data_IF_094483307225
#
_entry.id   IF_094483307225
#
_cell.length_a   1.000
_cell.length_b   1.000
_cell.length_c   1.000
_cell.angle_alpha   90.00
_cell.angle_beta   90.00
_cell.angle_gamma   90.00
#
_symmetry.space_group_name_H-M   'P 1'
#
loop_
_entity.id
_entity.type
_entity.pdbx_description
1 polymer ?
#
# COMPACT_ATOMS: atom_id res chain seq x y z
N UNK A 1 33.67 1.54 -9.06
CA UNK A 1 32.38 1.52 -10.04
C UNK A 1 32.44 2.03 -11.15
N UNK A 2 31.78 2.00 -12.25
CA UNK A 2 31.67 2.56 -13.61
C UNK A 2 30.76 3.84 -13.36
N UNK A 3 31.32 4.65 -14.98
CA UNK A 3 30.64 6.37 -15.19
C UNK A 3 29.15 5.60 -14.63
N UNK A 4 28.24 4.58 -15.30
CA UNK A 4 26.92 4.19 -15.16
C UNK A 4 26.80 3.82 -14.03
N UNK A 5 27.38 3.30 -13.31
CA UNK A 5 26.67 3.16 -11.84
C UNK A 5 26.71 4.58 -10.78
N UNK A 6 27.87 5.37 -11.25
CA UNK A 6 27.76 6.68 -10.54
C UNK A 6 26.29 7.32 -10.89
N UNK A 7 26.34 7.54 -12.24
CA UNK A 7 25.13 8.48 -12.66
C UNK A 7 23.60 7.56 -12.11
N UNK A 8 23.83 6.36 -12.15
CA UNK A 8 22.75 5.81 -11.63
C UNK A 8 22.43 5.97 -10.04
N UNK A 9 23.56 6.07 -9.06
CA UNK A 9 23.91 6.27 -8.18
C UNK A 9 23.01 7.81 -7.82
N UNK A 10 23.23 8.43 -8.47
CA UNK A 10 22.64 10.18 -8.51
C UNK A 10 21.10 10.08 -9.30
N UNK A 11 20.96 9.31 -9.68
CA UNK A 11 19.47 9.11 -10.08
C UNK A 11 18.59 9.05 -8.93
N UNK A 12 19.31 7.62 -8.33
CA UNK A 12 18.55 7.06 -6.85
C UNK A 12 18.45 7.81 -5.94
N UNK A 13 19.40 9.20 -5.99
CA UNK A 13 19.68 9.60 -4.55
C UNK A 13 19.09 10.91 -4.94
N UNK A 14 19.04 11.09 -6.12
CA UNK A 14 18.25 13.19 -6.47
C UNK A 14 16.78 12.21 -6.57
N UNK A 15 16.12 11.09 -6.46
CA UNK A 15 15.01 10.59 -6.55
C UNK A 15 14.56 10.24 -5.18
N UNK A 16 15.32 9.68 -3.91
CA UNK A 16 15.34 10.13 -2.77
C UNK A 16 15.32 11.62 -2.12
N UNK A 17 16.11 12.15 -2.30
CA UNK A 17 15.74 13.53 -1.97
C UNK A 17 14.64 14.40 -2.13
N UNK A 18 14.45 14.29 -3.02
CA UNK A 18 13.11 14.70 -3.62
C UNK A 18 11.82 14.47 -3.16
N UNK A 19 11.86 13.26 -2.87
CA UNK A 19 10.76 12.34 -1.85
C UNK A 19 11.03 12.40 -0.51
N UNK A 20 12.29 12.29 0.30
CA UNK A 20 12.43 12.97 1.46
C UNK A 20 12.09 14.24 1.95
N UNK A 21 12.35 15.31 1.29
CA UNK A 21 12.02 16.76 1.53
C UNK A 21 10.97 17.57 0.84
N UNK A 22 9.97 16.40 0.56
CA UNK A 22 9.11 16.85 -0.56
C UNK A 22 9.08 18.35 -1.47
N UNK A 23 10.48 17.93 -2.72
CA UNK A 23 10.27 19.30 -3.11
C UNK A 23 9.37 19.02 -4.61
N UNK A 24 8.97 18.12 -4.43
CA UNK A 24 8.16 18.03 -5.85
C UNK A 24 6.85 17.50 -5.63
N UNK A 25 5.39 17.48 -5.93
CA UNK A 25 4.55 16.91 -5.40
C UNK A 25 4.62 15.21 -5.56
N UNK A 26 3.76 14.61 -4.52
CA UNK A 26 3.95 13.42 -4.46
C UNK A 26 3.52 12.73 -5.88
N UNK A 27 4.66 11.52 -6.21
CA UNK A 27 4.34 11.32 -7.82
C UNK A 27 5.08 11.45 -8.87
N UNK A 28 5.08 12.88 -8.79
CA UNK A 28 6.51 13.59 -9.57
C UNK A 28 7.64 13.71 -9.48
N UNK A 29 8.68 13.15 -8.30
CA UNK A 29 9.85 12.79 -8.18
C UNK A 29 10.39 11.83 -9.18
N UNK A 30 10.35 10.56 -9.49
CA UNK A 30 10.42 9.63 -10.42
C UNK A 30 10.44 10.03 -11.57
N UNK A 31 9.58 10.55 -12.45
CA UNK A 31 9.06 10.76 -13.28
C UNK A 31 9.92 12.15 -13.85
N UNK A 32 10.53 13.46 -12.58
CA UNK A 32 11.26 14.05 -12.65
C UNK A 32 12.85 13.04 -13.30
N UNK A 33 13.21 12.14 -12.52
CA UNK A 33 13.88 10.82 -12.82
C UNK A 33 14.25 10.82 -14.53
N UNK A 34 13.25 10.28 -14.66
CA UNK A 34 13.41 9.67 -16.04
C UNK A 34 13.55 10.79 -17.27
N UNK A 35 13.15 12.62 -17.07
CA UNK A 35 13.79 13.20 -17.76
C UNK A 35 15.30 13.45 -17.06
N UNK A 36 16.05 13.21 -15.48
CA UNK A 36 17.45 12.66 -15.99
C UNK A 36 17.68 11.92 -15.89
N UNK A 37 17.41 11.32 -16.54
CA UNK A 37 17.95 9.89 -16.87
C UNK A 37 18.42 10.19 -18.03
N UNK A 38 17.01 10.78 -19.38
CA UNK A 38 17.45 10.90 -20.78
C UNK A 38 18.66 11.93 -20.86
N UNK A 39 18.82 13.34 -19.88
CA UNK A 39 19.82 13.99 -19.81
C UNK A 39 21.13 13.19 -19.72
N UNK A 40 21.01 12.21 -18.82
CA UNK A 40 22.61 11.80 -18.51
C UNK A 40 22.61 10.81 -19.64
N UNK A 41 21.92 10.19 -20.38
CA UNK A 41 22.16 9.40 -21.50
C UNK A 41 22.63 10.26 -22.75
N UNK A 42 21.76 11.44 -22.86
CA UNK A 42 22.34 12.16 -23.73
C UNK A 42 23.46 12.81 -24.10
N UNK A 43 24.04 13.20 -22.69
CA UNK A 43 25.37 14.04 -22.32
C UNK A 43 26.35 12.81 -22.50
N UNK A 44 26.43 11.77 -21.64
CA UNK A 44 27.39 10.84 -20.91
C UNK A 44 27.39 9.37 -21.62
N UNK A 45 26.25 9.16 -22.98
CA UNK A 45 25.75 8.31 -23.37
C UNK A 45 26.95 7.05 -23.59
N UNK A 46 27.81 7.96 -24.56
CA UNK A 46 29.14 7.20 -25.43
C UNK A 46 30.46 6.95 -24.55
N UNK A 47 30.03 7.71 -23.45
CA UNK A 47 31.14 7.33 -22.43
C UNK A 47 30.68 6.30 -21.45
N UNK A 48 29.63 5.59 -21.54
CA UNK A 48 29.22 4.01 -20.92
C UNK A 48 28.72 3.13 -22.07
N UNK A 49 30.05 2.68 -22.36
CA UNK A 49 29.96 1.53 -23.12
C UNK A 49 29.73 -0.16 -22.77
N UNK A 50 29.61 0.18 -21.66
CA UNK A 50 28.91 -1.18 -21.08
C UNK A 50 27.45 -1.27 -20.62
N UNK A 51 27.04 -0.21 -21.12
CA UNK A 51 25.47 -0.36 -21.21
C UNK A 51 24.62 -1.08 -22.37
N UNK A 52 24.01 -2.58 -22.26
CA UNK A 52 23.47 -2.95 -23.03
C UNK A 52 22.38 -1.72 -24.11
N UNK A 53 21.39 -1.51 -23.09
CA UNK A 53 20.70 -0.37 -23.50
C UNK A 53 20.78 1.15 -23.06
N UNK A 54 20.72 2.05 -24.47
CA UNK A 54 21.06 3.48 -24.17
C UNK A 54 20.02 3.97 -23.75
N UNK A 55 20.34 4.96 -22.47
CA UNK A 55 19.33 5.53 -21.79
C UNK A 55 18.29 6.55 -22.33
N UNK A 56 17.75 6.13 -23.45
CA UNK A 56 17.16 7.15 -24.38
C UNK A 56 15.59 7.86 -23.96
N UNK A 57 14.70 8.24 -24.58
CA UNK A 57 13.38 8.33 -24.26
C UNK A 57 12.58 7.18 -23.83
N UNK A 58 12.81 5.98 -25.12
CA UNK A 58 12.23 4.73 -24.50
C UNK A 58 12.52 4.14 -23.24
N UNK A 59 13.49 4.08 -22.91
CA UNK A 59 13.89 3.54 -21.66
C UNK A 59 13.33 4.16 -20.51
N UNK A 60 14.09 5.69 -20.50
CA UNK A 60 13.76 6.14 -19.43
C UNK A 60 11.53 6.49 -19.09
N UNK A 61 11.10 6.34 -20.19
CA UNK A 61 9.38 6.58 -20.13
C UNK A 61 9.28 4.74 -20.22
N UNK A 62 10.00 3.50 -20.10
CA UNK A 62 9.44 2.25 -20.49
C UNK A 62 8.45 2.10 -19.58
N UNK A 63 8.37 2.60 -18.11
CA UNK A 63 7.68 2.17 -17.22
C UNK A 63 6.08 2.63 -17.56
N UNK A 64 5.84 3.60 -18.43
CA UNK A 64 4.57 3.93 -19.21
C UNK A 64 4.14 3.14 -20.49
N UNK A 65 4.71 2.41 -20.50
CA UNK A 65 4.04 0.82 -21.60
C UNK A 65 4.05 -0.41 -20.65
N UNK A 66 4.33 -0.06 -19.29
CA UNK A 66 4.30 -1.66 -18.87
C UNK A 66 3.18 -1.95 -18.49
N UNK A 67 2.18 -3.24 -18.93
CA UNK A 67 0.76 -3.63 -18.67
C UNK A 67 1.09 -3.51 -17.30
N UNK A 68 1.51 -4.06 -16.56
CA UNK A 68 0.98 -4.27 -15.06
C UNK A 68 1.14 -2.56 -14.16
N UNK A 69 1.09 -1.22 -14.53
CA UNK A 69 0.94 0.24 -14.50
C UNK A 69 -0.32 0.22 -15.29
N UNK A 70 -0.58 -0.17 -16.32
CA UNK A 70 -1.93 0.16 -17.08
C UNK A 70 -3.09 -0.60 -16.05
N UNK A 71 -3.06 -1.65 -15.67
CA UNK A 71 -4.11 -2.72 -15.51
C UNK A 71 -4.08 -1.30 -13.86
N UNK A 72 -3.29 -1.49 -13.20
CA UNK A 72 -3.29 -0.70 -12.19
C UNK A 72 -4.24 0.64 -12.39
N UNK A 73 -3.75 1.12 -13.12
CA UNK A 73 -4.28 2.93 -14.02
C UNK A 73 -6.01 2.44 -13.93
N UNK A 74 -6.30 1.82 -14.86
CA UNK A 74 -8.08 1.25 -14.74
C UNK A 74 -8.22 0.80 -13.66
N UNK A 75 -7.59 0.34 -12.91
CA UNK A 75 -8.56 -0.58 -11.99
C UNK A 75 -8.25 0.68 -10.61
N UNK A 76 -7.76 1.57 -10.41
CA UNK A 76 -7.77 3.24 -9.86
C UNK A 76 -9.31 4.14 -10.31
N UNK A 77 -9.85 3.67 -11.35
CA UNK A 77 -10.40 4.42 -12.16
C UNK A 77 -11.88 3.52 -11.15
N UNK A 78 -11.60 2.27 -11.45
CA UNK A 78 -12.71 1.57 -10.86
C UNK A 78 -13.01 1.57 -9.42
N UNK A 79 -11.65 1.88 -8.40
CA UNK A 79 -11.80 1.96 -7.51
C UNK A 79 -12.32 3.35 -6.81
N UNK A 80 -12.26 4.46 -7.58
CA UNK A 80 -12.91 5.45 -7.64
C UNK A 80 -14.63 5.47 -7.99
N UNK A 81 -14.68 4.80 -8.80
CA UNK A 81 -16.50 4.31 -9.25
C UNK A 81 -16.99 3.63 -8.37
N UNK A 82 -16.30 2.55 -7.05
CA UNK A 82 -16.96 1.88 -6.52
C UNK A 82 -17.23 2.75 -5.01
N UNK A 83 -16.39 3.74 -4.79
CA UNK A 83 -16.07 4.89 -4.04
C UNK A 83 -17.77 5.45 -4.15
N UNK A 84 -18.39 5.42 -5.17
CA UNK A 84 -19.46 6.38 -5.15
C UNK A 84 -21.07 5.38 -4.97
N UNK A 85 -20.74 4.32 -4.76
CA UNK A 85 -21.46 3.34 -4.66
C UNK A 85 -22.30 3.28 -3.05
N UNK A 86 -23.43 2.57 -2.55
CA UNK A 86 -23.84 2.68 -0.93
C UNK A 86 -23.16 1.91 -0.31
N UNK A 87 -21.94 1.48 -0.64
CA UNK A 87 -21.55 -0.03 0.32
C UNK A 87 -20.80 0.96 1.47
N UNK A 88 -20.58 2.24 1.31
CA UNK A 88 -20.40 2.64 2.33
C UNK A 88 -21.04 3.12 3.40
N UNK A 89 -22.24 3.50 3.25
CA UNK A 89 -23.65 3.92 3.81
C UNK A 89 -23.84 2.30 4.24
N UNK A 90 -23.64 1.34 3.94
CA UNK A 90 -24.42 -0.02 4.27
C UNK A 90 -23.50 -0.50 5.46
N UNK A 91 -22.01 0.05 5.41
CA UNK A 91 -21.14 -0.12 6.39
C UNK A 91 -21.52 0.41 7.58
N UNK A 92 -21.68 1.78 7.23
CA UNK A 92 -22.23 2.97 8.35
C UNK A 92 -22.84 1.91 9.58
N UNK A 93 -24.35 1.65 8.36
CA UNK A 93 -25.85 1.64 9.24
C UNK A 93 -25.20 0.03 9.98
N UNK A 94 -24.92 -0.68 9.63
CA UNK A 94 -24.11 -2.31 10.08
C UNK A 94 -23.27 -1.54 11.66
N UNK A 95 -22.47 -1.11 11.81
CA UNK A 95 -21.29 -0.38 12.33
C UNK A 95 -22.34 0.27 13.84
N UNK A 96 -23.39 1.30 13.24
CA UNK A 96 -24.25 1.82 14.23
C UNK A 96 -25.02 0.69 15.15
N UNK A 97 -25.86 -0.27 14.03
CA UNK A 97 -26.38 -1.28 15.19
C UNK A 97 -25.65 -1.98 15.96
N UNK A 98 -24.39 -2.28 15.49
CA UNK A 98 -23.38 -3.40 16.80
C UNK A 98 -23.00 -2.47 17.95
N UNK A 99 -22.72 -1.14 17.65
CA UNK A 99 -22.42 -0.48 19.01
C UNK A 99 -23.69 0.10 19.93
N UNK A 100 -24.80 -0.26 19.39
CA UNK A 100 -25.90 0.18 20.31
C UNK A 100 -25.75 -1.42 20.92
N UNK A 101 -25.83 -2.48 20.80
CA UNK A 101 -25.33 -3.86 21.34
C UNK A 101 -24.76 -3.73 22.11
N UNK A 102 -23.48 -3.22 21.95
CA UNK A 102 -22.34 -3.23 22.82
C UNK A 102 -21.66 -4.26 23.42
N UNK A 103 -20.41 -4.43 24.23
CA UNK A 103 -19.88 -4.93 24.66
C UNK A 103 -18.59 -5.95 23.91
N UNK A 104 -18.06 -6.44 24.08
CA UNK A 104 -17.24 -7.55 23.52
C UNK A 104 -17.10 -8.32 22.06
N UNK A 105 -18.60 -8.78 22.05
CA UNK A 105 -18.76 -9.35 20.73
C UNK A 105 -18.90 -8.14 20.08
N UNK A 106 -19.68 -7.25 20.44
CA UNK A 106 -20.21 -6.50 19.13
C UNK A 106 -18.46 -5.70 18.73
N UNK A 107 -17.83 -5.17 19.73
CA UNK A 107 -16.23 -4.95 19.30
C UNK A 107 -15.67 -6.12 18.68
N UNK A 108 -15.87 -7.26 18.42
CA UNK A 108 -14.86 -8.18 17.47
C UNK A 108 -16.10 -7.41 16.41
N UNK A 109 -17.42 -8.31 16.60
CA UNK A 109 -18.03 -8.32 15.14
C UNK A 109 -17.43 -6.46 14.36
N UNK A 110 -17.37 -5.41 15.00
CA UNK A 110 -16.77 -3.93 14.41
C UNK A 110 -16.12 -4.33 13.62
N UNK A 111 -15.21 -4.78 14.43
CA UNK A 111 -13.31 -5.41 13.99
C UNK A 111 -13.34 -5.87 12.43
N UNK A 112 -14.46 -7.27 12.18
CA UNK A 112 -14.74 -8.09 11.02
C UNK A 112 -15.28 -6.79 10.16
N UNK A 113 -16.55 -6.21 10.56
CA UNK A 113 -17.06 -5.13 9.20
C UNK A 113 -16.50 -4.51 8.65
N UNK A 114 -15.51 -3.35 10.04
CA UNK A 114 -14.02 -3.08 9.12
C UNK A 114 -13.18 -3.54 8.35
N UNK A 115 -12.96 -4.54 8.40
CA UNK A 115 -11.82 -5.60 7.88
C UNK A 115 -12.42 -5.86 6.56
N UNK A 116 -13.82 -5.92 6.47
CA UNK A 116 -14.39 -6.28 4.54
C UNK A 116 -14.80 -5.13 4.39
N UNK A 117 -14.76 -4.06 5.13
CA UNK A 117 -14.98 -2.64 4.42
C UNK A 117 -13.74 -2.72 3.46
N UNK A 118 -12.51 -3.03 4.33
CA UNK A 118 -10.80 -2.61 3.92
C UNK A 118 -10.95 -3.51 2.91
N UNK A 119 -11.46 -4.92 2.68
CA UNK A 119 -10.99 -5.61 1.65
C UNK A 119 -11.69 -5.05 0.33
N UNK A 120 -12.45 -4.11 0.47
CA UNK A 120 -13.69 -4.11 -1.11
C UNK A 120 -12.58 -2.13 -0.92
N UNK A 121 -12.36 -1.71 -0.27
CA UNK A 121 -11.88 -0.13 -0.36
C UNK A 121 -10.41 -0.50 -0.55
N UNK A 122 -9.67 -1.49 -0.11
CA UNK A 122 -8.00 -1.12 -0.06
C UNK A 122 -7.74 -0.80 0.90
N UNK A 123 -6.25 -1.26 1.02
CA UNK A 123 -5.39 -1.09 2.52
C UNK A 123 -5.03 0.84 1.73
N UNK A 124 -5.06 1.54 2.87
CA UNK A 124 -4.61 2.57 2.90
C UNK A 124 -5.44 4.18 2.41
N UNK A 125 -6.85 2.93 2.25
CA UNK A 125 -8.04 4.15 1.92
C UNK A 125 -8.36 5.40 2.89
N UNK A 126 -7.67 6.60 2.38
CA UNK A 126 -7.86 7.74 3.58
C UNK A 126 -9.35 7.98 3.56
N UNK A 127 -10.87 8.28 2.92
CA UNK A 127 -11.88 8.89 3.02
C UNK A 127 -12.51 7.15 3.81
N UNK A 128 -11.77 5.84 4.28
CA UNK A 128 -12.22 5.00 4.87
C UNK A 128 -11.90 5.20 6.19
N UNK A 129 -11.09 5.43 6.48
CA UNK A 129 -10.52 5.15 7.89
C UNK A 129 -11.01 6.77 8.39
N UNK A 130 -11.35 8.06 7.84
CA UNK A 130 -11.95 9.66 8.24
C UNK A 130 -13.22 8.89 8.83
N UNK A 131 -14.13 8.17 7.87
CA UNK A 131 -15.21 7.73 7.81
C UNK A 131 -15.61 6.66 9.04
N UNK A 132 -14.71 6.05 9.56
CA UNK A 132 -14.66 5.30 10.73
C UNK A 132 -14.11 6.04 11.92
N UNK A 133 -13.82 7.18 12.04
CA UNK A 133 -13.02 7.89 13.12
C UNK A 133 -14.17 8.63 13.35
N UNK A 134 -14.86 9.45 12.31
CA UNK A 134 -16.07 10.19 12.18
C UNK A 134 -17.54 9.08 12.72
N UNK A 135 -17.49 8.57 12.89
CA UNK A 135 -18.87 6.97 13.18
C UNK A 135 -18.31 7.25 14.59
N UNK A 136 -16.84 6.78 15.27
CA UNK A 136 -16.53 6.47 16.09
C UNK A 136 -16.93 8.19 17.44
N UNK A 137 -16.52 9.54 16.76
CA UNK A 137 -16.92 10.42 17.58
C UNK A 137 -18.07 10.72 17.48
N UNK A 138 -19.12 10.76 16.83
CA UNK A 138 -20.61 10.80 16.78
C UNK A 138 -21.54 9.83 17.35
N UNK A 139 -20.81 8.39 17.57
CA UNK A 139 -21.35 8.22 18.80
C UNK A 139 -21.27 8.36 20.30
N UNK A 140 -22.82 8.05 20.79
CA UNK A 140 -23.35 8.36 22.28
C UNK A 140 -21.84 7.86 23.02
N UNK A 141 -21.74 8.57 24.17
CA UNK A 141 -20.71 7.62 24.91
C UNK A 141 -21.67 6.50 26.16
N UNK A 142 -20.77 5.02 25.79
CA UNK A 142 -21.33 3.99 26.72
C UNK A 142 -19.89 3.12 27.03
N UNK A 143 -20.92 2.61 28.18
CA UNK A 143 -19.90 2.32 29.42
C UNK A 143 -19.57 0.87 29.19
N UNK A 144 -20.31 0.12 28.35
CA UNK A 144 -20.33 -1.05 27.65
C UNK A 144 -19.38 -1.00 26.45
N UNK A 145 -19.17 -0.25 25.44
CA UNK A 145 -18.10 0.04 25.08
C UNK A 145 -17.43 1.43 24.55
N UNK A 146 -16.62 2.20 25.19
CA UNK A 146 -16.50 3.05 25.08
C UNK A 146 -16.03 3.84 23.85
N UNK A 147 -15.97 4.65 22.88
CA UNK A 147 -15.81 5.36 21.74
C UNK A 147 -13.78 5.09 21.85
N UNK A 148 -13.13 4.96 23.15
CA UNK A 148 -11.74 5.06 23.26
C UNK A 148 -11.15 3.81 22.85
N UNK A 149 -12.30 2.58 23.25
CA UNK A 149 -11.58 1.35 22.61
C UNK A 149 -12.37 1.04 21.31
N UNK A 150 -12.78 2.35 20.75
CA UNK A 150 -13.09 1.76 19.47
C UNK A 150 -12.20 2.29 18.24
N UNK A 151 -11.67 3.20 17.97
CA UNK A 151 -10.97 4.39 17.81
C UNK A 151 -9.53 3.93 17.29
N UNK A 152 -9.11 3.54 17.81
CA UNK A 152 -7.46 3.07 17.53
C UNK A 152 -7.61 1.53 17.16
N UNK A 153 -8.45 0.46 17.40
CA UNK A 153 -8.39 -0.67 16.55
C UNK A 153 -9.49 -0.29 15.51
N UNK A 154 -10.53 0.20 15.15
CA UNK A 154 -10.89 0.44 14.02
C UNK A 154 -10.80 0.69 13.33
N UNK A 155 -9.63 2.42 13.45
CA UNK A 155 -8.82 3.08 12.62
C UNK A 155 -7.75 2.16 11.55
N UNK A 156 -7.15 1.38 12.86
CA UNK A 156 -6.03 0.59 12.19
C UNK A 156 -6.58 -0.75 11.58
N UNK A 157 -7.80 -1.64 11.89
CA UNK A 157 -8.77 -2.42 11.07
C UNK A 157 -9.11 -1.84 9.59
N UNK A 158 -9.61 -0.27 9.22
CA UNK A 158 -9.53 -0.06 8.18
C UNK A 158 -8.31 -0.18 7.01
N UNK A 159 -6.91 -0.52 7.39
CA UNK A 159 -5.87 -0.70 6.83
C UNK A 159 -5.26 -2.23 6.79
N UNK A 160 -6.43 -2.90 7.36
CA UNK A 160 -6.23 -4.60 7.55
C UNK A 160 -7.28 -5.47 6.73
N UNK A 161 -7.21 -5.65 5.33
CA UNK A 161 -8.71 -6.48 5.13
C UNK A 161 -8.15 -7.96 5.47
N UNK A 162 -9.80 -7.87 5.47
CA UNK A 162 -10.07 -9.40 6.29
C UNK A 162 -9.96 -10.97 5.01
N UNK A 163 -10.60 -10.37 3.71
CA UNK A 163 -10.51 -10.81 2.39
C UNK A 163 -9.49 -9.80 1.39
N UNK A 164 -8.01 -10.48 1.37
CA UNK A 164 -7.06 -9.36 0.86
C UNK A 164 -7.22 -9.15 -0.81
N UNK A 165 -8.67 -8.99 -1.26
CA UNK A 165 -8.70 -8.57 -2.99
C UNK A 165 -8.62 -7.73 -3.46
N UNK A 166 -8.57 -6.50 -2.51
CA UNK A 166 -8.42 -5.38 -3.01
C UNK A 166 -6.42 -4.40 -2.35
N UNK A 167 -5.65 -5.51 -3.25
CA UNK A 167 -4.17 -5.52 -2.57
C UNK A 167 -3.51 -4.60 -4.08
N UNK A 168 -4.00 -4.13 -4.82
CA UNK A 168 -3.55 -3.67 -6.54
C UNK A 168 -2.62 -2.75 -6.31
N UNK A 169 -2.52 -1.38 -5.51
CA UNK A 169 -2.08 -0.98 -5.24
C UNK A 169 -0.26 -1.02 -4.44
N UNK A 170 -0.30 -2.07 -3.27
CA UNK A 170 0.72 -2.55 -2.46
C UNK A 170 1.44 -3.47 -3.67
N UNK A 171 0.54 -4.80 -4.64
CA UNK A 171 0.79 -5.34 -5.65
C UNK A 171 1.55 -4.71 -6.35
N UNK A 172 0.94 -3.85 -7.15
CA UNK A 172 1.80 -3.01 -8.61
C UNK A 172 3.15 -2.11 -8.11
N UNK A 173 3.10 -1.83 -6.59
CA UNK A 173 4.54 -1.35 -5.75
C UNK A 173 5.60 -2.72 -6.18
N UNK A 174 4.86 -3.79 -5.48
CA UNK A 174 6.03 -4.62 -5.45
C UNK A 174 6.23 -5.82 -6.74
N UNK A 175 5.69 -6.01 -7.80
CA UNK A 175 6.02 -6.34 -9.18
C UNK A 175 7.01 -5.14 -10.11
N UNK A 176 6.47 -3.66 -10.02
CA UNK A 176 7.39 -2.61 -10.36
C UNK A 176 9.08 -2.81 -10.05
N UNK A 177 8.91 -3.24 -8.30
CA UNK A 177 10.44 -3.00 -7.99
C UNK A 177 11.31 -4.56 -8.47
N UNK A 178 10.22 -5.54 -8.43
CA UNK A 178 11.02 -6.53 -9.00
C UNK A 178 11.13 -6.73 -10.53
N UNK A 179 10.11 -5.94 -11.29
CA UNK A 179 10.73 -6.22 -12.61
C UNK A 179 11.89 -4.59 -12.69
N UNK A 180 12.63 -3.88 -12.14
CA UNK A 180 13.50 -2.85 -12.02
C UNK A 180 14.86 -3.91 -10.98
N UNK A 181 14.33 -4.46 -10.45
CA UNK A 181 15.56 -5.39 -10.12
C UNK A 181 15.86 -6.09 -10.95
N UNK A 182 15.92 -6.30 -12.35
CA UNK A 182 16.03 -7.41 -13.34
C UNK A 182 15.32 -8.82 -12.93
N UNK A 183 14.51 -8.78 -12.08
CA UNK A 183 13.88 -10.38 -11.85
C UNK A 183 12.62 -10.49 -12.74
N UNK A 184 12.90 -11.06 -13.75
CA UNK A 184 11.88 -11.82 -14.48
C UNK A 184 10.77 -12.60 -14.38
N UNK A 185 10.93 -12.68 -12.54
CA UNK A 185 9.64 -13.70 -12.09
C UNK A 185 8.63 -12.80 -11.53
N UNK A 186 7.52 -12.98 -11.94
CA UNK A 186 5.97 -12.53 -11.65
C UNK A 186 5.81 -13.06 -10.31
N UNK A 187 5.16 -12.26 -9.39
CA UNK A 187 4.67 -12.50 -8.23
C UNK A 187 3.04 -13.23 -8.52
N UNK A 188 2.62 -13.80 -8.10
CA UNK A 188 1.57 -14.40 -8.21
C UNK A 188 0.53 -13.55 -7.89
N UNK A 189 -0.45 -12.99 -7.78
CA UNK A 189 -1.45 -11.83 -7.01
C UNK A 189 -2.03 -12.86 -6.43
N UNK A 190 -2.39 -14.02 -5.96
CA UNK A 190 -3.14 -14.67 -4.81
C UNK A 190 -1.55 -15.06 -4.17
N UNK A 191 -0.78 -15.10 -4.34
CA UNK A 191 0.30 -15.59 -3.08
C UNK A 191 0.82 -14.21 -2.20
N UNK A 192 0.87 -12.96 -3.26
CA UNK A 192 0.89 -11.78 -2.35
C UNK A 192 -0.29 -11.73 -1.64
N UNK A 193 -1.98 -11.60 -1.82
CA UNK A 193 -2.97 -11.95 -1.23
C UNK A 193 -2.73 -12.63 -0.22
N UNK A 194 -2.24 -13.86 -0.28
CA UNK A 194 -1.79 -14.92 1.32
C UNK A 194 -0.90 -14.07 2.21
N UNK A 195 -0.17 -13.65 1.79
CA UNK A 195 1.32 -13.26 2.50
C UNK A 195 -0.04 -11.67 3.25
N UNK A 196 -0.50 -10.39 2.37
CA UNK A 196 -1.32 -9.84 2.86
C UNK A 196 -2.56 -10.14 4.22
N UNK A 197 -2.84 -11.58 4.17
CA UNK A 197 -3.35 -12.20 4.97
C UNK A 197 -3.24 -12.56 6.23
N UNK A 198 -1.89 -12.66 5.95
CA UNK A 198 -1.10 -12.93 7.26
C UNK A 198 -0.42 -11.67 7.85
N UNK A 199 -0.19 -10.33 7.72
CA UNK A 199 -0.38 -9.64 8.22
C UNK A 199 -1.51 -9.23 8.83
N UNK A 200 -2.92 -8.87 7.77
CA UNK A 200 -4.41 -8.77 8.67
C UNK A 200 -4.40 -9.67 9.78
N UNK A 201 -4.50 -11.11 9.72
CA UNK A 201 -4.56 -12.04 10.60
C UNK A 201 -3.54 -11.93 12.13
N UNK A 202 -2.55 -11.22 12.08
CA UNK A 202 -1.54 -10.84 12.76
C UNK A 202 -2.23 -9.53 13.48
N UNK A 203 -2.92 -8.44 13.25
CA UNK A 203 -3.23 -7.70 13.80
C UNK A 203 -4.67 -8.16 14.13
N UNK A 204 -5.45 -8.73 13.76
CA UNK A 204 -6.70 -9.36 14.19
C UNK A 204 -6.40 -10.39 15.30
N UNK A 205 -5.77 -10.95 15.53
CA UNK A 205 -5.13 -11.78 16.82
C UNK A 205 -5.31 -10.97 17.78
N UNK A 206 -3.99 -9.62 17.50
CA UNK A 206 -3.86 -9.02 18.58
C UNK A 206 -5.03 -7.74 19.16
N UNK A 207 -5.88 -7.60 18.14
CA UNK A 207 -6.87 -6.64 18.59
C UNK A 207 -7.50 -7.23 19.28
N UNK A 208 -7.90 -8.79 19.39
CA UNK A 208 -9.25 -9.23 19.77
C UNK A 208 -8.52 -9.40 21.46
N UNK A 209 -6.74 -10.15 21.57
CA UNK A 209 -6.09 -10.30 22.88
C UNK A 209 -5.91 -8.81 23.35
N UNK A 210 -5.90 -7.44 22.79
CA UNK A 210 -5.35 -6.51 22.87
C UNK A 210 -6.60 -5.91 24.00
N UNK A 211 -7.63 -6.18 23.30
CA UNK A 211 -9.03 -5.38 24.11
C UNK A 211 -8.82 -4.96 25.60
N UNK A 212 -8.40 -6.02 26.15
CA UNK A 212 -8.05 -5.82 27.79
C UNK A 212 -7.05 -4.45 28.03
N UNK A 213 -6.02 -3.85 27.18
CA UNK A 213 -5.22 -3.00 27.14
C UNK A 213 -5.99 -1.55 26.85
N UNK A 214 -6.79 -1.45 26.18
CA UNK A 214 -7.61 -0.25 25.47
C UNK A 214 -7.90 0.46 26.85
N UNK A 215 -7.92 1.98 26.74
CA UNK A 215 -8.33 2.68 27.69
C UNK A 215 -10.04 2.60 27.94
N UNK A 216 -11.10 3.26 28.87
CA UNK A 216 -12.12 3.23 29.10
C UNK A 216 -12.25 4.67 29.14
N UNK A 217 -12.44 5.94 28.49
CA UNK A 217 -12.66 7.08 28.34
C UNK A 217 -13.77 8.09 27.65
N UNK A 218 -14.26 9.00 27.32
CA UNK A 218 -14.79 9.68 26.21
C UNK A 218 -13.71 10.13 25.05
N UNK A 219 -14.04 9.85 23.83
CA UNK A 219 -13.25 10.19 22.66
C UNK A 219 -13.42 11.82 22.59
N UNK A 220 -12.58 12.44 21.24
CA UNK A 220 -13.39 14.13 21.27
C UNK A 220 -14.67 14.56 20.51
N UNK A 221 -15.45 15.50 20.97
CA UNK A 221 -16.32 15.97 20.28
C UNK A 221 -16.77 16.02 18.76
N UNK A 222 -17.80 15.60 18.28
CA UNK A 222 -17.51 15.74 17.01
C UNK A 222 -17.44 17.05 16.69
N UNK A 223 -16.75 16.94 15.24
CA UNK A 223 -16.77 18.33 14.54
C UNK A 223 -18.20 18.68 13.37
N UNK A 224 -18.07 19.52 12.48
CA UNK A 224 -18.51 19.98 11.31
C UNK A 224 -18.32 18.70 10.62
N UNK A 225 -16.86 19.10 10.53
CA UNK A 225 -16.32 17.87 9.26
C UNK A 225 -16.71 16.91 9.52
N UNK A 226 -16.61 16.01 10.83
CA UNK A 226 -16.87 14.89 11.25
C UNK A 226 -18.13 14.40 10.63
N UNK A 227 -18.94 15.35 10.78
CA UNK A 227 -20.45 15.26 11.23
C UNK A 227 -20.68 14.91 9.04
N UNK A 228 -20.40 16.03 8.29
CA UNK A 228 -20.26 16.51 6.88
C UNK A 228 -19.62 14.65 6.51
N UNK A 229 -18.58 13.95 6.61
CA UNK A 229 -17.72 13.10 6.15
C UNK A 229 -18.64 12.14 6.49
N UNK A 230 -19.66 11.92 7.39
CA UNK A 230 -20.64 11.01 7.38
C UNK A 230 -21.97 11.13 6.72
N UNK A 231 -21.97 12.10 6.10
CA UNK A 231 -23.27 12.39 4.65
C UNK A 231 -22.74 12.64 3.43
N UNK A 232 -20.92 12.03 3.52
CA UNK A 232 -20.95 12.45 1.89
C UNK A 232 -21.29 11.16 0.87
N UNK A 233 -21.49 10.00 2.14
CA UNK A 233 -21.92 9.11 1.45
C UNK A 233 -23.47 9.23 0.77
N UNK A 234 -23.99 10.09 1.45
CA UNK A 234 -25.57 10.17 1.60
C UNK A 234 -26.30 10.98 0.06
N UNK A 235 -25.30 11.23 -0.73
CA UNK A 235 -25.19 12.13 -2.01
C UNK A 235 -26.47 11.22 -2.92
N UNK A 236 -26.91 11.72 -3.90
CA UNK A 236 -28.06 10.77 -4.64
C UNK A 236 -27.88 10.02 -4.74
N UNK A 237 -28.74 8.48 -4.72
CA UNK A 237 -28.56 7.52 -4.45
C UNK A 237 -28.41 6.88 -6.46
N UNK A 238 -26.73 6.47 -6.50
CA UNK A 238 -26.92 6.17 -7.96
C UNK A 238 -28.03 4.82 -8.42
N UNK A 239 -28.35 5.32 -9.39
CA UNK A 239 -29.45 4.04 -10.13
C UNK A 239 -29.28 2.70 -9.54
N UNK A 240 -29.51 1.78 -9.49
CA UNK A 240 -29.49 0.25 -8.75
C UNK A 240 -28.80 -0.52 -9.36
N UNK A 241 -29.25 -0.12 -11.24
CA UNK A 241 -28.35 -0.69 -12.04
C UNK A 241 -26.99 -0.07 -12.06
N UNK A 242 -27.12 1.02 -12.57
CA UNK A 242 -25.43 1.39 -12.09
C UNK A 242 -24.47 1.10 -11.66
N UNK A 243 -25.28 0.73 -10.01
CA UNK A 243 -24.30 0.34 -8.74
C UNK A 243 -24.24 -1.33 -8.95
N UNK A 244 -25.18 -1.85 -9.86
CA UNK A 244 -24.87 -3.87 -9.91
C UNK A 244 -23.85 -3.81 -11.02
N UNK A 245 -23.89 -2.77 -11.75
CA UNK A 245 -22.49 -2.74 -12.94
C UNK A 245 -21.32 -2.08 -12.02
N UNK A 246 -21.56 -1.69 -11.38
CA UNK A 246 -20.08 -0.73 -11.16
C UNK A 246 -19.17 -2.00 -10.45
N UNK A 247 -20.16 -2.63 -9.32
CA UNK A 247 -19.84 -4.04 -8.39
C UNK A 247 -19.29 -5.22 -9.42
N UNK A 248 -20.33 -5.39 -10.63
CA UNK A 248 -19.86 -6.50 -11.51
C UNK A 248 -18.70 -6.06 -12.01
N UNK A 249 -18.50 -5.15 -12.64
CA UNK A 249 -17.27 -4.78 -13.25
C UNK A 249 -16.26 -4.32 -11.86
N UNK A 250 -15.77 -4.43 -10.61
CA UNK A 250 -14.96 -4.20 -10.08
C UNK A 250 -14.60 -5.48 -9.33
N UNK A 251 -15.94 -6.76 -9.63
CA UNK A 251 -15.85 -8.01 -9.19
C UNK A 251 -14.67 -8.82 -10.14
N UNK A 252 -15.31 -8.32 -11.91
CA UNK A 252 -14.70 -8.96 -12.57
C UNK A 252 -13.26 -9.12 -12.75
N UNK A 253 -12.68 -7.14 -12.74
CA UNK A 253 -11.38 -7.11 -12.39
C UNK A 253 -10.56 -8.04 -12.08
N UNK A 254 -11.12 -7.97 -10.91
CA UNK A 254 -10.33 -8.72 -9.49
C UNK A 254 -9.85 -9.69 -9.78
N UNK A 255 -10.69 -10.49 -10.27
CA UNK A 255 -10.96 -12.02 -10.76
C UNK A 255 -9.85 -12.14 -11.74
N UNK A 256 -9.84 -11.18 -13.00
CA UNK A 256 -8.88 -11.41 -13.93
C UNK A 256 -7.53 -10.63 -13.44
N UNK A 257 -7.60 -10.02 -12.62
CA UNK A 257 -6.44 -9.57 -12.15
C UNK A 257 -5.88 -11.27 -11.51
N UNK A 258 -6.19 -11.84 -10.52
CA UNK A 258 -5.97 -12.59 -10.31
C UNK A 258 -5.88 -14.01 -10.88
N UNK A 259 -6.43 -13.74 -12.40
CA UNK A 259 -5.92 -15.18 -12.84
C UNK A 259 -5.38 -14.40 -14.08
N UNK A 260 -4.09 -14.13 -13.95
CA UNK A 260 -3.03 -13.58 -14.85
C UNK A 260 -2.04 -14.38 -15.84
N UNK A 261 -2.10 -15.36 -15.17
CA UNK A 261 -1.66 -16.97 -15.42
C UNK A 261 -2.17 -17.61 -16.20
N UNK A 262 -3.73 -17.58 -16.39
CA UNK A 262 -4.89 -18.46 -16.82
C UNK A 262 -4.96 -17.71 -18.21
N UNK A 263 -5.49 -16.23 -17.92
CA UNK A 263 -6.03 -15.22 -18.49
C UNK A 263 -4.57 -14.56 -19.53
N UNK A 264 -3.74 -14.68 -18.97
CA UNK A 264 -2.46 -13.87 -20.18
C UNK A 264 -2.86 -12.49 -20.28
N UNK A 265 -2.87 -11.91 -21.30
CA UNK A 265 -3.30 -10.10 -22.28
C UNK A 265 -4.94 -9.98 -21.17
N UNK A 266 -5.33 -11.12 -21.33
CA UNK A 266 -7.28 -10.45 -21.17
C UNK A 266 -6.89 -9.55 -19.85
N UNK A 267 -6.46 -10.42 -19.15
CA UNK A 267 -6.37 -10.00 -17.38
C UNK A 267 -5.47 -8.76 -17.95
N UNK A 268 -4.94 -8.26 -18.40
CA UNK A 268 -4.76 -6.21 -18.35
C UNK A 268 -5.79 -5.29 -18.87
N UNK A 269 -6.09 -6.14 -19.63
CA UNK A 269 -7.43 -5.24 -20.89
C UNK A 269 -8.86 -5.36 -20.31
N UNK A 270 -8.99 -6.03 -19.51
CA UNK A 270 -10.64 -6.02 -18.43
C UNK A 270 -10.95 -5.12 -17.69
N UNK A 271 -9.96 -4.55 -16.64
CA UNK A 271 -10.30 -3.38 -16.02
C UNK A 271 -9.95 -2.67 -17.16
N UNK A 272 -9.26 -2.48 -18.18
CA UNK A 272 -9.37 -1.36 -18.96
C UNK A 272 -10.84 -1.24 -19.34
N UNK A 273 -11.37 -2.45 -19.42
CA UNK A 273 -12.81 -2.18 -20.35
C UNK A 273 -13.93 -1.80 -19.59
N UNK A 274 -13.81 -2.41 -18.50
CA UNK A 274 -14.32 -1.98 -17.26
C UNK A 274 -14.24 -0.31 -16.47
N UNK A 275 -13.10 -0.01 -16.95
CA UNK A 275 -12.91 1.68 -16.76
C UNK A 275 -13.82 2.38 -17.38
N UNK A 276 -13.80 2.13 -19.01
CA UNK A 276 -14.55 2.42 -20.22
C UNK A 276 -15.78 2.72 -19.94
N UNK A 277 -16.36 1.54 -19.55
CA UNK A 277 -18.01 1.29 -19.01
C UNK A 277 -18.28 2.34 -17.83
N UNK A 278 -17.58 2.22 -17.25
CA UNK A 278 -17.99 3.67 -15.60
C UNK A 278 -18.30 4.74 -16.25
N UNK A 279 -17.51 5.31 -17.65
CA UNK A 279 -17.38 6.67 -17.78
C UNK A 279 -18.31 6.66 -19.20
N UNK A 280 -19.32 5.55 -19.77
CA UNK A 280 -19.26 5.81 -20.74
C UNK A 280 -21.40 5.66 -20.11
N UNK A 281 -21.28 4.83 -18.99
CA UNK A 281 -23.01 4.78 -18.43
C UNK A 281 -22.44 6.21 -17.35
N UNK A 282 -21.95 6.66 -17.16
CA UNK A 282 -21.56 8.14 -16.24
C UNK A 282 -21.85 7.91 -14.68
N UNK A 283 -20.87 6.83 -14.56
CA UNK A 283 -20.90 6.79 -12.78
C UNK A 283 -19.97 7.95 -12.60
N UNK A 284 -18.67 7.86 -13.21
CA UNK A 284 -17.37 8.84 -13.36
C UNK A 284 -17.78 9.64 -14.47
N UNK A 285 -17.47 10.84 -14.19
CA UNK A 285 -17.08 12.34 -15.51
C UNK A 285 -15.59 11.81 -15.98
N UNK A 286 -15.31 12.88 -17.24
CA UNK A 286 -14.13 12.73 -17.65
C UNK A 286 -13.42 13.30 -16.70
N UNK A 287 -13.32 14.48 -16.15
CA UNK A 287 -12.16 14.67 -14.92
C UNK A 287 -11.77 13.45 -13.91
N UNK A 288 -13.05 13.22 -13.58
CA UNK A 288 -12.94 11.82 -12.27
C UNK A 288 -12.02 10.54 -12.78
N UNK A 289 -12.84 10.40 -14.19
CA UNK A 289 -11.57 9.24 -14.98
C UNK A 289 -10.38 9.78 -15.32
N UNK A 290 -9.90 10.65 -15.62
CA UNK A 290 -9.01 11.40 -15.92
C UNK A 290 -7.74 11.23 -14.85
N UNK A 291 -8.10 12.10 -13.74
CA UNK A 291 -7.40 12.31 -12.52
C UNK A 291 -7.25 10.85 -12.05
N UNK A 292 -7.93 9.48 -11.77
CA UNK A 292 -7.95 8.85 -11.09
C UNK A 292 -6.70 7.51 -12.31
N UNK A 293 -7.10 7.55 -13.58
CA UNK A 293 -5.73 7.25 -14.47
C UNK A 293 -4.60 7.48 -14.44
N UNK A 294 -4.48 8.66 -13.77
CA UNK A 294 -3.37 9.52 -13.97
C UNK A 294 -3.37 10.00 -12.71
N UNK A 295 -3.57 9.03 -11.68
CA UNK A 295 -3.40 9.47 -10.19
C UNK A 295 -1.89 9.47 -9.82
N UNK A 296 -1.58 9.97 -8.68
CA UNK A 296 -0.24 10.25 -8.56
C UNK A 296 0.66 8.92 -8.17
N UNK A 297 0.08 7.59 -7.81
CA UNK A 297 0.87 6.65 -6.99
C UNK A 297 1.03 5.62 -8.98
N UNK A 298 -0.21 6.06 -9.79
CA UNK A 298 0.64 5.36 -10.82
C UNK A 298 1.44 6.50 -12.21
N UNK A 299 1.71 7.70 -11.75
CA UNK A 299 2.74 8.13 -12.34
C UNK A 299 3.93 7.70 -10.87
N UNK A 300 4.02 7.74 -9.97
CA UNK A 300 5.19 7.17 -9.09
C UNK A 300 5.87 5.51 -9.49
N UNK A 301 4.70 4.76 -9.89
CA UNK A 301 5.33 3.60 -10.48
C UNK A 301 5.64 3.51 -11.25
N UNK A 302 4.81 4.22 -12.34
CA UNK A 302 5.61 4.26 -13.44
C UNK A 302 6.65 4.39 -14.21
N UNK A 303 7.08 5.76 -12.80
CA UNK A 303 8.10 7.21 -13.33
C UNK A 303 9.87 5.67 -12.22
N UNK A 304 9.21 5.26 -11.70
CA UNK A 304 10.38 4.26 -10.53
C UNK A 304 11.00 3.31 -11.36
N UNK A 305 10.06 2.38 -12.58
CA UNK A 305 10.33 1.24 -13.21
C UNK A 305 11.68 1.94 -13.85
N UNK A 306 11.91 2.65 -14.83
CA UNK A 306 13.63 2.91 -15.36
C UNK A 306 14.68 3.81 -14.50
N UNK A 307 14.18 4.20 -13.81
CA UNK A 307 15.16 4.77 -12.03
C UNK A 307 16.02 2.88 -11.99
N UNK A 308 14.99 2.43 -11.61
CA UNK A 308 15.56 1.26 -10.96
C UNK A 308 16.26 0.26 -12.24
N UNK A 309 15.68 0.11 -13.57
CA UNK A 309 16.17 -0.33 -14.37
C UNK A 309 17.51 -0.01 -14.43
N UNK A 310 18.04 1.44 -14.23
CA UNK A 310 19.20 2.00 -14.39
C UNK A 310 20.40 1.20 -13.67
N UNK A 311 19.64 1.28 -12.10
CA UNK A 311 20.07 0.36 -11.08
C UNK A 311 20.51 -1.08 -11.03
N UNK A 312 19.91 -1.44 -11.91
CA UNK A 312 20.49 -3.32 -12.60
C UNK A 312 21.25 -2.79 -13.67
N UNK A 313 21.04 -1.95 -14.46
CA UNK A 313 21.88 -2.39 -15.57
C UNK A 313 23.33 -1.85 -15.62
N UNK A 314 23.45 -0.85 -15.03
CA UNK A 314 24.97 -0.30 -14.17
C UNK A 314 25.32 -1.50 -13.66
N UNK A 315 24.97 -2.43 -12.68
CA UNK A 315 25.44 -3.10 -12.22
C UNK A 315 25.57 -2.73 -10.42
N UNK A 316 25.23 -1.57 -10.15
CA UNK A 316 25.20 -0.78 -8.73
C UNK A 316 24.23 -1.79 -7.73
N UNK A 317 23.12 -2.00 -8.22
CA UNK A 317 22.27 -3.04 -7.54
C UNK A 317 22.97 -4.57 -6.60
N UNK A 318 23.91 -5.30 -8.20
CA UNK A 318 24.81 -6.25 -7.45
C UNK A 318 25.81 -6.27 -6.50
N UNK A 319 26.81 -4.93 -7.08
CA UNK A 319 27.64 -4.18 -5.92
C UNK A 319 26.84 -3.60 -4.66
N UNK A 320 26.25 -2.98 -4.50
CA UNK A 320 25.52 -3.10 -3.40
C UNK A 320 24.82 -4.29 -2.56
N UNK A 321 24.53 -5.44 -3.42
CA UNK A 321 24.23 -6.26 -2.41
C UNK A 321 25.35 -6.94 -2.13
N UNK A 322 26.20 -7.14 -3.01
CA UNK A 322 27.64 -8.22 -2.53
C UNK A 322 27.90 -7.11 -1.08
N UNK A 323 27.97 -6.01 -1.65
CA UNK A 323 28.88 -5.54 0.20
C UNK A 323 27.94 -5.70 1.21
N UNK A 324 26.42 -5.21 0.82
CA UNK A 324 25.62 -5.50 2.23
C UNK A 324 25.70 -7.28 3.18
N UNK A 325 25.60 -7.72 2.14
CA UNK A 325 26.05 -9.35 2.36
C UNK A 325 26.92 -9.44 2.67
N UNK A 326 28.32 -9.09 2.83
CA UNK A 326 29.55 -9.40 3.15
C UNK A 326 29.80 -8.67 4.06
N UNK A 327 29.15 -7.59 4.32
CA UNK A 327 29.20 -7.13 5.75
C UNK A 327 28.18 -7.79 6.88
N UNK A 328 26.84 -8.07 6.44
CA UNK A 328 25.90 -9.00 7.47
C UNK A 328 26.80 -10.38 7.46
N UNK A 329 27.42 -10.68 6.44
CA UNK A 329 27.64 -12.41 6.67
C UNK A 329 27.17 -13.48 6.29
N UNK A 330 27.21 -14.54 5.77
CA UNK A 330 26.42 -15.70 5.27
C UNK A 330 25.93 -16.38 6.48
N UNK A 331 25.99 -16.02 7.76
CA UNK A 331 25.18 -16.53 8.61
C UNK A 331 24.05 -16.49 9.18
N UNK A 332 23.26 -15.15 8.39
CA UNK A 332 22.22 -14.50 9.09
C UNK A 332 20.99 -15.36 8.44
N UNK A 333 20.04 -15.84 9.60
CA UNK A 333 18.70 -16.55 8.88
C UNK A 333 17.71 -15.73 8.29
N UNK A 334 17.53 -16.65 7.35
CA UNK A 334 16.70 -15.52 6.06
C UNK A 334 15.34 -15.05 7.32
N UNK A 335 14.78 -15.68 7.79
CA UNK A 335 13.81 -14.69 9.05
C UNK A 335 14.53 -13.73 9.62
N UNK A 336 15.09 -13.49 10.00
CA UNK A 336 16.19 -12.49 10.52
C UNK A 336 16.01 -11.46 9.36
N UNK A 337 16.80 -11.42 8.61
CA UNK A 337 16.76 -10.71 7.44
C UNK A 337 15.79 -10.12 7.27
N UNK A 338 14.91 -10.75 6.81
CA UNK A 338 13.43 -10.31 6.50
C UNK A 338 12.86 -9.20 7.63
N UNK A 339 13.07 -9.52 8.58
CA UNK A 339 12.63 -8.80 9.97
C UNK A 339 12.83 -7.88 10.04
N UNK A 340 14.49 -7.39 9.69
CA UNK A 340 15.25 -6.32 10.12
C UNK A 340 14.87 -5.09 8.63
N UNK A 341 15.08 -5.89 7.78
CA UNK A 341 14.16 -5.00 6.60
C UNK A 341 12.95 -4.28 6.55
N UNK A 342 11.93 -5.46 7.31
CA UNK A 342 10.65 -5.11 7.31
C UNK A 342 10.47 -3.89 8.63
N UNK A 343 11.19 -4.22 10.07
CA UNK A 343 11.04 -3.03 10.73
C UNK A 343 12.10 -1.51 10.00
N UNK A 344 12.97 -1.67 9.16
CA UNK A 344 13.46 -0.88 8.97
C UNK A 344 12.31 0.15 7.95
N UNK A 345 12.05 -0.24 7.40
CA UNK A 345 11.01 -0.31 6.06
C UNK A 345 10.04 0.63 7.24
N UNK A 346 8.75 -0.50 7.44
CA UNK A 346 8.12 0.45 8.71
C UNK A 346 8.13 1.51 9.50
N UNK A 347 9.46 1.37 9.92
CA UNK A 347 10.04 2.21 10.98
C UNK A 347 10.17 4.15 10.44
N UNK A 348 10.52 3.95 9.15
CA UNK A 348 10.81 5.01 7.90
C UNK A 348 10.07 5.47 7.64
N UNK A 349 8.40 4.44 7.12
CA UNK A 349 7.37 5.17 6.84
C UNK A 349 6.74 6.15 7.24
N UNK A 350 6.67 5.06 8.98
CA UNK A 350 5.98 5.82 9.87
C UNK A 350 6.42 7.35 10.15
N UNK A 351 7.85 7.42 10.07
CA UNK A 351 8.40 8.95 10.66
C UNK A 351 8.16 9.62 9.38
N UNK A 352 8.34 9.28 7.67
CA UNK A 352 8.01 9.88 6.63
C UNK A 352 6.69 9.99 6.82
N UNK A 353 5.72 9.37 6.43
CA UNK A 353 4.25 9.64 6.27
C UNK A 353 4.31 9.27 4.84
N UNK A 354 5.17 8.41 4.71
CA UNK A 354 5.70 8.11 2.51
C UNK A 354 6.06 6.22 2.57
N UNK A 355 4.56 5.60 2.87
CA UNK A 355 4.71 4.19 2.82
C UNK A 355 5.07 3.89 1.27
N UNK A 356 4.65 4.82 0.18
CA UNK A 356 5.03 4.15 -1.26
C UNK A 356 6.58 4.10 -1.03
N UNK A 357 6.62 5.41 -0.82
CA UNK A 357 8.78 6.35 -1.04
C UNK A 357 9.66 5.09 -0.56
N UNK A 358 8.76 5.56 0.50
CA UNK A 358 10.18 4.14 1.52
C UNK A 358 10.07 2.93 0.94
N UNK A 359 9.11 1.92 1.31
CA UNK A 359 8.81 0.75 0.34
C UNK A 359 10.24 0.75 -0.87
N UNK A 360 10.29 1.56 -1.54
CA UNK A 360 10.56 1.93 -2.81
C UNK A 360 12.15 2.05 -2.40
N UNK A 361 12.74 2.60 -1.31
CA UNK A 361 13.67 2.48 -1.02
C UNK A 361 14.26 1.15 -0.52
N UNK A 362 13.59 0.40 0.61
CA UNK A 362 14.11 -0.39 1.24
C UNK A 362 13.98 -1.73 0.81
N UNK A 363 13.18 -1.91 -0.46
CA UNK A 363 12.46 -3.10 -0.94
C UNK A 363 14.02 -3.69 -2.06
N UNK A 364 14.40 -2.62 -2.91
CA UNK A 364 15.11 -2.80 -3.36
C UNK A 364 16.38 -3.17 -2.64
N UNK A 365 16.49 -2.40 -2.46
CA UNK A 365 17.49 -3.18 -1.14
C UNK A 365 17.65 -4.74 -0.62
N UNK A 366 16.42 -4.72 0.58
CA UNK A 366 16.62 -6.42 0.59
C UNK A 366 16.48 -7.15 -0.20
N UNK A 367 16.23 -7.08 -2.23
CA UNK A 367 16.53 -7.99 -3.15
C UNK A 367 17.44 -8.10 -3.25
N UNK A 368 18.24 -7.11 -3.19
CA UNK A 368 20.14 -6.93 -3.88
C UNK A 368 20.77 -8.04 -2.69
N UNK A 369 20.72 -7.66 -1.30
CA UNK A 369 20.99 -8.18 -0.29
C UNK A 369 20.96 -9.87 -0.29
N UNK A 370 19.39 -10.75 -0.64
CA UNK A 370 18.81 -11.66 -0.79
C UNK A 370 19.57 -12.37 -2.29
N UNK A 371 19.66 -11.09 -3.25
CA UNK A 371 20.36 -12.15 -3.80
C UNK A 371 21.72 -12.36 -4.02
N UNK A 372 22.48 -11.48 -3.16
CA UNK A 372 23.91 -11.77 -2.66
C UNK A 372 24.40 -13.00 -1.35
N UNK A 373 23.28 -13.46 -0.85
CA UNK A 373 23.27 -14.35 -0.12
C UNK A 373 23.03 -15.70 -0.32
N UNK A 374 21.95 -15.51 -1.47
CA UNK A 374 22.01 -16.57 -2.39
C UNK A 374 20.66 -17.16 -2.21
N UNK A 375 19.85 -16.40 -1.22
CA UNK A 375 17.98 -16.40 -1.48
C UNK A 375 16.95 -15.94 -2.00
N UNK A 376 16.47 -16.56 -1.91
CA UNK A 376 14.96 -15.89 -2.94
C UNK A 376 14.31 -14.71 -2.55
N UNK A 377 14.94 -13.75 -3.50
CA UNK A 377 14.24 -12.83 -3.45
C UNK A 377 12.74 -11.92 -2.90
N UNK A 378 11.66 -12.91 -3.43
CA UNK A 378 10.27 -13.06 -3.75
C UNK A 378 9.66 -12.62 -2.32
N UNK A 379 9.86 -13.83 -0.73
CA UNK A 379 9.71 -13.18 0.02
C UNK A 379 10.03 -11.41 0.79
N UNK A 380 11.27 -11.70 0.34
CA UNK A 380 11.70 -9.96 0.86
C UNK A 380 10.56 -8.87 -0.16
N UNK A 381 10.45 -8.93 -1.66
CA UNK A 381 9.73 -8.20 -2.32
C UNK A 381 8.48 -7.93 -1.58
N UNK A 382 7.77 -8.74 -1.30
CA UNK A 382 5.98 -8.82 -0.53
C UNK A 382 6.38 -8.54 1.03
N UNK A 383 7.43 -8.78 1.62
CA UNK A 383 7.46 -8.61 2.90
C UNK A 383 7.67 -7.25 3.46
N UNK A 384 8.57 -6.63 2.61
CA UNK A 384 9.04 -5.43 2.65
C UNK A 384 8.24 -3.83 2.38
N UNK A 385 7.16 -4.36 1.03
CA UNK A 385 6.87 -3.36 0.97
C UNK A 385 5.46 -3.62 1.29
N UNK A 386 5.05 -4.48 2.39
CA UNK A 386 3.76 -4.42 2.80
C UNK A 386 4.26 -3.98 4.27
N UNK A 387 5.13 -4.25 5.00
CA UNK A 387 5.46 -3.45 5.95
C UNK A 387 5.47 -1.97 6.03
N UNK A 388 5.65 -1.78 4.84
CA UNK A 388 5.21 0.15 4.76
C UNK A 388 4.41 0.74 5.01
N UNK A 389 3.13 0.01 5.38
CA UNK A 389 1.63 0.32 5.84
C UNK A 389 1.76 -0.70 7.13
N UNK A 390 2.51 -0.86 7.76
CA UNK A 390 2.51 -1.43 8.95
C UNK A 390 3.21 -0.81 10.66
N UNK A 391 3.60 0.33 10.01
CA UNK A 391 4.20 1.50 11.32
C UNK A 391 3.42 2.19 11.66
N UNK A 392 1.75 1.99 11.84
CA UNK A 392 1.08 2.23 13.09
C UNK A 392 1.65 2.69 14.69
N UNK A 393 2.37 2.95 15.28
CA UNK A 393 3.15 2.74 16.31
C UNK A 393 3.30 4.57 16.78
N UNK A 394 3.64 5.00 16.03
CA UNK A 394 3.96 6.50 16.11
C UNK A 394 2.82 7.51 15.92
N UNK A 395 2.18 8.38 16.27
CA UNK A 395 1.37 9.28 16.04
C UNK A 395 1.78 10.37 15.22
N UNK A 396 2.30 9.96 14.38
CA UNK A 396 3.38 10.55 13.25
C UNK A 396 2.14 11.11 11.79
N UNK A 397 2.27 9.68 11.27
CA UNK A 397 1.10 9.06 10.10
C UNK A 397 -0.02 9.62 10.67
N UNK A 398 -1.32 10.06 9.56
CA UNK A 398 -1.97 10.66 9.14
C UNK A 398 -3.27 9.63 9.99
N UNK A 399 -3.17 8.50 9.68
CA UNK A 399 -4.05 7.39 10.32
C UNK A 399 -3.89 7.34 12.25
N UNK A 400 -2.62 7.07 12.49
CA UNK A 400 -2.27 6.98 13.84
C UNK A 400 -2.76 8.47 14.24
N UNK A 401 -2.23 9.29 13.48
CA UNK A 401 -2.10 10.59 14.51
C UNK A 401 -3.62 11.12 14.57
N UNK A 402 -4.55 10.79 13.79
CA UNK A 402 -6.33 10.96 13.68
C UNK A 402 -6.64 9.88 15.05
N UNK A 403 -6.13 9.35 14.93
CA UNK A 403 -6.72 7.78 15.92
C UNK A 403 -5.95 8.50 17.30
N UNK A 404 -4.65 9.30 17.81
CA UNK A 404 -4.42 9.52 18.69
C UNK A 404 -4.85 10.59 19.18
N UNK A 405 -5.34 11.56 18.35
CA UNK A 405 -5.79 12.67 18.73
C UNK A 405 -7.43 13.08 19.29
N UNK A 406 -7.79 12.12 17.92
CA UNK A 406 -9.52 12.08 18.20
C UNK A 406 -9.44 10.84 19.32
N UNK A 407 -8.90 10.35 19.77
CA UNK A 407 -9.18 8.81 20.61
C UNK A 407 -8.99 10.00 21.84
N UNK A 408 -8.21 10.95 21.97
CA UNK A 408 -7.48 11.57 23.65
C UNK A 408 -6.71 10.79 24.18
N UNK A 409 -6.34 9.98 23.20
CA UNK A 409 -5.08 8.72 23.85
C UNK A 409 -3.72 9.59 24.58
N UNK A 410 -3.46 9.15 26.41
CA UNK A 410 -2.30 9.59 26.46
C UNK A 410 -1.24 8.72 25.57
N UNK A 411 0.47 9.20 25.72
CA UNK A 411 1.04 8.42 24.67
C UNK A 411 1.65 7.07 25.24
N UNK A 412 1.37 6.76 26.22
CA UNK A 412 1.29 4.84 27.09
C UNK A 412 0.47 4.39 26.87
N UNK A 413 -1.09 5.63 27.01
CA UNK A 413 -1.82 3.83 26.61
C UNK A 413 -2.35 3.72 25.24
N UNK A 414 -1.64 4.80 23.87
CA UNK A 414 -1.63 4.22 22.72
C UNK A 414 -0.46 3.81 22.90
N UNK A 415 0.71 3.23 22.98
CA UNK A 415 2.16 2.67 22.84
C UNK A 415 2.07 1.14 23.42
N UNK A 416 1.24 1.19 24.83
CA UNK A 416 0.78 -0.03 25.24
C UNK A 416 -0.13 -0.78 24.52
N UNK A 417 -0.76 -0.39 23.28
CA UNK A 417 -1.43 -1.32 22.74
C UNK A 417 -0.58 -1.48 21.17
N UNK A 418 -0.12 -0.40 20.57
CA UNK A 418 0.83 -0.13 19.38
C UNK A 418 1.46 -1.04 19.07
N UNK A 419 2.68 -0.60 20.19
CA UNK A 419 3.98 -1.74 20.42
C UNK A 419 3.55 -3.04 20.41
N UNK A 420 3.17 -3.82 20.79
CA UNK A 420 3.06 -4.99 20.71
C UNK A 420 1.76 -5.13 19.52
N UNK A 421 0.87 -4.37 19.15
CA UNK A 421 0.33 -4.85 17.65
C UNK A 421 1.23 -4.57 16.34
N UNK A 422 2.29 -4.35 17.04
CA UNK A 422 3.23 -3.30 15.41
C UNK A 422 4.47 -4.70 15.65
N UNK A 423 4.51 -5.52 16.79
CA UNK A 423 5.45 -6.76 16.76
C UNK A 423 4.97 -7.95 16.06
N UNK A 424 3.86 -8.22 16.73
CA UNK A 424 2.76 -9.21 15.95
C UNK A 424 2.70 -8.72 14.63
N UNK A 425 1.87 -8.20 13.97
CA UNK A 425 1.83 -8.12 12.92
C UNK A 425 3.07 -8.55 11.72
N UNK A 426 4.43 -7.90 12.27
CA UNK A 426 5.61 -8.03 11.61
C UNK A 426 6.02 -9.82 11.28
N UNK A 427 6.49 -9.79 12.73
CA UNK A 427 6.39 -11.81 13.02
C UNK A 427 5.79 -12.42 12.03
N UNK A 428 4.11 -12.45 12.23
CA UNK A 428 2.98 -12.87 10.89
C UNK A 428 3.08 -12.36 9.60
N UNK A 429 3.83 -11.37 9.19
CA UNK A 429 4.11 -10.83 8.03
C UNK A 429 5.03 -11.55 7.72
N UNK A 430 6.54 -11.60 8.26
CA UNK A 430 7.85 -11.93 8.08
C UNK A 430 7.39 -14.08 7.98
N UNK A 431 6.59 -14.62 8.65
CA UNK A 431 6.02 -16.32 8.79
C UNK A 431 5.61 -16.17 7.35
N UNK A 432 4.61 -15.20 7.39
CA UNK A 432 3.51 -15.55 5.73
C UNK A 432 4.09 -15.48 4.83
N UNK A 433 5.21 -14.51 4.71
CA UNK A 433 6.17 -14.28 3.37
C UNK A 433 7.10 -15.50 3.25
N UNK A 434 7.55 -16.07 4.55
CA UNK A 434 8.52 -17.19 4.23
C UNK A 434 7.73 -18.63 3.61
N UNK A 435 6.27 -18.32 4.47
CA UNK A 435 5.57 -19.61 4.08
C UNK A 435 5.25 -19.95 2.84
N UNK A 436 4.71 -18.65 2.04
CA UNK A 436 4.47 -18.92 0.68
C UNK A 436 5.70 -18.48 -0.53
N UNK A 437 6.63 -17.83 0.06
CA UNK A 437 7.57 -17.99 -0.73
C UNK A 437 9.20 -18.04 0.33
N UNK A 438 9.38 -19.20 -0.22
CA UNK A 438 10.50 -19.98 1.01
C UNK A 438 11.78 -19.58 0.23
N UNK A 439 12.94 -19.37 0.87
CA UNK A 439 13.57 -18.27 0.69
C UNK A 439 14.95 -19.11 0.89
#
# INVERSE_FOLDING_TARGET
MTLAMILSLVVLVAMILMILFDVLPFGIPPLACCVLIVVLGSVFGSAMPELEQPWDISYAFAGFTNNTVWMLAFFMVILAAIQKTQMISRVKDVMAKLVEVGGFKSYVALLIVVMLGASILGMGSTAFYVLIFSLVVTMPYSDKLPGSKLMLPLGIASNHPLIPINVALQYGVAVSILASAGLQQSIPMVQFALVTFFLSLGFFVWAVIGYKFLPSHPVAEPTIENEEALFEGDGPSMPAWKEAVTIVAFVVSIVAMMLVETLGQLSYVIPGIAAVVMLLIKVLDFNEFRDNLFSPIILMTAGVIPVANCLADSGLSTLVGNAVASAIGTGVPPFVLLLIFTVLCSTFACFTGSQVGIAMIFTPLAIAVCQGLGYNPMAAAVAVVLSAWAGHYMPIDGLPAMAYGMGKYTMAEFWKYTIPQYVVRLLFLCAGAMIVFPM
#
